data_IF_250130262625
#
_entry.id   IF_250130262625
#
_cell.length_a   1.000
_cell.length_b   1.000
_cell.length_c   1.000
_cell.angle_alpha   90.00
_cell.angle_beta   90.00
_cell.angle_gamma   90.00
#
_symmetry.space_group_name_H-M   'P 1'
#
loop_
_entity.id
_entity.type
_entity.pdbx_description
1 polymer ?
#
# COMPACT_ATOMS: atom_id res chain seq x y z
N UNK A 1 -73.76 -23.28 31.40
CA UNK A 1 -73.13 -23.29 30.36
C UNK A 1 -71.72 -22.63 30.76
N UNK A 2 -70.79 -23.35 30.45
CA UNK A 2 -69.42 -23.54 31.05
C UNK A 2 -68.29 -22.10 30.42
N UNK A 3 -67.83 -21.20 30.87
CA UNK A 3 -66.83 -20.10 30.51
C UNK A 3 -65.18 -20.55 31.12
N UNK A 4 -64.63 -21.04 30.37
CA UNK A 4 -63.01 -21.80 30.58
C UNK A 4 -62.64 -20.49 30.33
N UNK A 5 -61.43 -20.26 31.27
CA UNK A 5 -60.59 -18.83 31.07
C UNK A 5 -59.27 -19.56 30.81
N UNK A 6 -58.82 -19.03 29.95
CA UNK A 6 -57.27 -19.01 29.53
C UNK A 6 -56.62 -18.74 30.15
N UNK A 7 -55.42 -19.19 30.76
CA UNK A 7 -54.03 -18.48 31.15
C UNK A 7 -52.86 -18.00 30.00
N UNK A 8 -52.48 -16.64 30.35
CA UNK A 8 -51.85 -15.84 30.42
C UNK A 8 -50.25 -16.53 29.96
N UNK A 9 -49.95 -16.57 28.85
CA UNK A 9 -48.47 -17.47 28.29
C UNK A 9 -47.61 -16.14 28.90
N UNK A 10 -46.30 -16.42 29.47
CA UNK A 10 -45.14 -15.14 29.55
C UNK A 10 -44.36 -15.73 27.96
N UNK A 11 -43.94 -13.85 28.44
CA UNK A 11 -42.96 -14.25 26.84
C UNK A 11 -42.16 -14.20 27.29
N UNK A 12 -40.77 -14.67 26.48
CA UNK A 12 -39.25 -14.97 27.21
C UNK A 12 -38.53 -13.98 27.76
N UNK A 13 -38.44 -13.86 28.35
CA UNK A 13 -37.36 -12.63 29.57
C UNK A 13 -36.17 -12.80 28.22
N UNK A 14 -35.90 -10.79 28.21
CA UNK A 14 -34.72 -10.53 27.63
C UNK A 14 -33.53 -10.81 28.37
N UNK A 15 -32.44 -11.10 27.49
CA UNK A 15 -30.97 -11.62 27.59
C UNK A 15 -30.22 -10.60 28.31
N UNK A 16 -30.04 -10.28 29.73
CA UNK A 16 -29.35 -9.88 30.56
C UNK A 16 -27.98 -9.43 29.64
N UNK A 17 -27.98 -8.20 29.61
CA UNK A 17 -26.62 -7.48 29.12
C UNK A 17 -25.32 -7.42 29.73
N UNK A 18 -25.04 -8.17 30.96
CA UNK A 18 -24.08 -7.71 31.67
C UNK A 18 -22.96 -8.87 31.77
N UNK A 19 -22.34 -8.97 30.16
CA UNK A 19 -21.44 -9.91 30.00
C UNK A 19 -20.12 -9.61 29.07
N UNK A 20 -19.95 -7.92 29.66
CA UNK A 20 -18.96 -7.65 28.81
C UNK A 20 -17.73 -7.74 29.59
N UNK A 21 -16.52 -8.09 29.47
CA UNK A 21 -15.75 -8.55 30.46
C UNK A 21 -14.98 -6.85 30.65
N UNK A 22 -14.29 -6.94 31.98
CA UNK A 22 -14.46 -5.55 32.63
C UNK A 22 -13.27 -5.42 32.00
N UNK A 23 -12.77 -4.08 31.23
CA UNK A 23 -11.05 -3.80 30.96
C UNK A 23 -10.50 -2.54 32.44
N UNK A 24 -10.82 -2.52 33.36
CA UNK A 24 -10.41 -1.60 34.26
C UNK A 24 -9.30 -2.40 34.77
N UNK A 25 -8.66 -3.57 34.32
CA UNK A 25 -7.33 -3.86 35.00
C UNK A 25 -5.78 -3.76 34.12
N UNK A 26 -6.60 -3.13 32.91
CA UNK A 26 -5.54 -3.11 31.65
C UNK A 26 -4.54 -1.71 32.40
N UNK A 27 -3.42 -1.66 33.12
CA UNK A 27 -2.99 -1.08 32.47
C UNK A 27 -2.10 -0.61 31.46
N UNK A 28 -2.34 0.75 31.04
CA UNK A 28 -1.38 1.22 30.18
C UNK A 28 -0.12 0.87 29.96
N UNK A 29 0.74 0.63 28.92
CA UNK A 29 2.51 0.18 28.75
C UNK A 29 2.67 1.95 29.66
N UNK A 30 3.46 1.77 30.36
CA UNK A 30 3.96 3.34 31.00
C UNK A 30 4.64 3.54 29.35
N UNK A 31 4.27 5.09 28.77
CA UNK A 31 5.02 5.68 28.29
C UNK A 31 6.73 6.09 28.12
N UNK A 32 6.99 5.52 28.12
CA UNK A 32 8.90 5.15 27.66
C UNK A 32 8.17 6.83 26.70
N UNK A 33 8.91 8.01 27.56
CA UNK A 33 9.71 9.04 26.68
C UNK A 33 10.67 8.76 26.15
N UNK A 34 11.00 7.67 25.49
CA UNK A 34 12.37 7.81 24.57
C UNK A 34 12.04 8.31 23.37
N UNK A 35 12.97 9.14 23.07
CA UNK A 35 12.85 9.91 21.88
C UNK A 35 12.87 8.74 20.70
N UNK A 36 11.29 8.22 20.30
CA UNK A 36 11.39 7.42 19.23
C UNK A 36 12.34 8.36 18.02
N UNK A 37 13.37 7.21 17.82
CA UNK A 37 14.35 7.99 16.32
C UNK A 37 13.34 8.41 15.51
N UNK A 38 13.74 9.72 15.42
CA UNK A 38 13.56 10.32 14.15
C UNK A 38 13.68 9.02 12.79
N UNK A 39 12.44 8.74 12.57
CA UNK A 39 12.49 7.64 11.12
C UNK A 39 12.02 8.69 10.45
N UNK A 40 13.45 8.58 9.58
CA UNK A 40 13.21 9.57 8.46
C UNK A 40 12.23 8.82 7.83
N UNK A 41 10.98 9.20 7.73
CA UNK A 41 10.07 9.34 7.28
C UNK A 41 9.60 9.12 5.52
N UNK A 42 10.93 9.36 4.71
CA UNK A 42 11.69 9.66 3.92
C UNK A 42 12.19 8.15 3.11
N UNK A 43 12.65 7.41 3.93
CA UNK A 43 13.06 6.38 3.48
C UNK A 43 12.42 5.12 3.29
N UNK A 44 11.41 4.85 2.92
CA UNK A 44 11.05 3.39 2.69
C UNK A 44 11.02 3.36 1.47
N UNK A 45 11.08 4.13 0.54
CA UNK A 45 11.41 4.54 -0.67
C UNK A 45 12.50 3.76 -1.53
N UNK A 46 13.79 3.60 -0.49
CA UNK A 46 14.87 3.43 -0.44
C UNK A 46 15.97 4.68 -1.71
N UNK A 47 17.04 4.82 -2.06
CA UNK A 47 17.58 5.36 -3.36
C UNK A 47 17.28 5.44 -4.48
N UNK A 48 16.62 6.48 -4.83
CA UNK A 48 16.17 6.22 -6.36
C UNK A 48 17.77 6.73 -6.85
N UNK A 49 17.84 5.89 -7.66
CA UNK A 49 19.41 6.10 -8.74
C UNK A 49 19.00 7.57 -9.28
N UNK A 50 20.22 7.95 -9.79
CA UNK A 50 19.87 8.89 -10.74
C UNK A 50 18.92 8.75 -12.16
N UNK A 51 18.95 9.56 -12.79
CA UNK A 51 17.97 9.14 -14.02
C UNK A 51 19.05 8.65 -15.13
N UNK A 52 18.24 7.66 -15.91
CA UNK A 52 19.46 7.21 -16.95
C UNK A 52 18.45 5.75 -17.70
N UNK A 53 19.77 5.23 -18.57
CA UNK A 53 18.96 4.21 -19.35
C UNK A 53 19.24 2.86 -18.77
N UNK A 54 19.75 2.63 -17.71
CA UNK A 54 20.34 1.44 -16.38
C UNK A 54 19.26 1.35 -15.63
N UNK A 55 18.82 -0.30 -15.70
CA UNK A 55 18.11 -0.99 -14.37
C UNK A 55 19.05 -1.08 -13.61
N UNK A 56 18.22 -1.10 -12.43
CA UNK A 56 18.83 -1.48 -10.94
C UNK A 56 17.85 -2.28 -9.87
N UNK A 57 18.31 -2.80 -9.39
CA UNK A 57 17.74 -3.95 -8.19
C UNK A 57 16.79 -2.91 -7.37
N UNK A 58 15.56 -3.62 -7.64
CA UNK A 58 14.36 -2.63 -7.12
C UNK A 58 14.42 -3.01 -5.47
N UNK A 59 13.45 -2.42 -4.87
CA UNK A 59 13.24 -2.09 -3.64
C UNK A 59 12.89 -3.65 -2.89
N UNK A 60 11.77 -3.67 -3.87
CA UNK A 60 11.13 -5.33 -3.75
C UNK A 60 11.89 -6.54 -3.87
N UNK A 61 13.09 -6.36 -4.38
CA UNK A 61 13.92 -7.65 -4.38
C UNK A 61 12.98 -9.04 -5.22
N UNK A 62 14.02 -10.02 -5.08
CA UNK A 62 12.53 -10.90 -6.07
C UNK A 62 13.22 -10.97 -7.54
N UNK A 63 13.80 -10.40 -8.35
CA UNK A 63 13.79 -10.39 -9.27
C UNK A 63 13.24 -9.47 -10.04
N UNK A 64 12.75 -8.01 -9.33
CA UNK A 64 12.06 -6.63 -10.07
C UNK A 64 13.55 -5.80 -9.91
N UNK A 65 13.30 -5.47 -10.99
CA UNK A 65 14.44 -3.86 -11.72
C UNK A 65 13.20 -2.71 -11.74
N UNK A 66 14.25 -1.77 -11.25
CA UNK A 66 13.64 -0.39 -11.67
C UNK A 66 14.77 0.39 -12.71
N UNK A 67 14.33 1.55 -12.99
CA UNK A 67 14.91 2.74 -13.61
C UNK A 67 14.28 4.31 -13.44
N UNK A 68 14.62 5.06 -13.12
CA UNK A 68 14.14 6.32 -13.26
C UNK A 68 14.33 7.61 -14.59
N UNK A 69 13.26 7.51 -14.96
CA UNK A 69 13.01 8.54 -16.04
C UNK A 69 12.85 10.16 -15.90
N UNK A 70 13.36 10.71 -16.13
CA UNK A 70 13.78 12.13 -16.46
C UNK A 70 12.37 12.71 -16.97
N UNK A 71 12.00 13.75 -15.86
CA UNK A 71 11.04 14.39 -16.75
C UNK A 71 11.09 15.70 -16.77
N UNK A 72 10.28 16.63 -17.52
CA UNK A 72 10.11 17.98 -16.83
C UNK A 72 9.85 18.48 -15.97
N UNK A 73 10.56 19.70 -15.46
CA UNK A 73 10.45 20.25 -14.15
C UNK A 73 9.70 20.80 -13.90
N UNK A 74 8.90 21.00 -12.74
CA UNK A 74 7.80 22.05 -12.42
C UNK A 74 8.57 23.11 -11.36
N UNK A 75 6.97 23.38 -10.80
CA UNK A 75 7.54 24.73 -9.28
C UNK A 75 7.93 23.98 -8.27
N UNK A 76 7.94 22.45 -7.95
CA UNK A 76 8.69 22.14 -6.86
C UNK A 76 10.01 21.72 -7.82
N UNK A 77 10.61 22.10 -8.48
CA UNK A 77 12.18 21.35 -9.36
C UNK A 77 11.90 20.44 -9.97
N UNK A 78 13.24 19.69 -10.14
CA UNK A 78 13.08 18.52 -10.83
C UNK A 78 12.40 17.32 -10.94
N UNK A 79 11.52 16.86 -11.71
CA UNK A 79 10.94 15.46 -11.62
C UNK A 79 11.27 14.37 -12.38
N UNK A 80 10.71 13.17 -11.42
CA UNK A 80 11.22 12.02 -12.27
C UNK A 80 9.68 11.12 -12.45
N UNK A 81 9.72 9.67 -13.27
CA UNK A 81 9.24 8.90 -13.04
C UNK A 81 9.82 7.60 -12.44
N UNK A 82 9.30 6.38 -12.02
CA UNK A 82 9.85 5.49 -12.06
C UNK A 82 9.17 4.49 -12.75
N UNK A 83 10.12 3.40 -13.63
CA UNK A 83 9.58 2.34 -14.26
C UNK A 83 10.44 1.14 -13.51
N UNK A 84 9.25 0.19 -13.27
CA UNK A 84 9.27 -1.06 -12.62
C UNK A 84 8.89 -2.04 -13.63
N UNK A 85 9.79 -3.21 -13.50
CA UNK A 85 9.75 -4.33 -14.06
C UNK A 85 10.04 -5.46 -13.41
N UNK A 86 9.30 -6.80 -13.44
CA UNK A 86 9.23 -8.19 -13.34
C UNK A 86 10.18 -8.65 -14.23
N UNK A 87 11.49 -9.73 -13.82
CA UNK A 87 11.71 -10.59 -15.18
C UNK A 87 11.10 -10.59 -16.07
N UNK A 88 11.40 -10.42 -17.09
CA UNK A 88 10.36 -10.84 -18.36
C UNK A 88 10.19 -12.57 -18.48
N UNK A 89 9.36 -13.55 -18.55
CA UNK A 89 9.38 -14.46 -18.95
C UNK A 89 10.23 -14.66 -20.78
N UNK A 90 10.68 -15.70 -20.30
CA UNK A 90 11.41 -16.38 -21.72
C UNK A 90 10.57 -16.21 -23.30
N UNK A 91 9.54 -16.33 -23.05
CA UNK A 91 8.35 -15.88 -24.42
C UNK A 91 6.83 -15.52 -24.16
N UNK A 92 7.46 -14.12 -23.36
CA UNK A 92 6.40 -13.26 -22.97
C UNK A 92 5.07 -12.98 -24.47
N UNK A 93 4.10 -13.30 -24.50
CA UNK A 93 3.00 -13.17 -25.57
C UNK A 93 2.45 -11.62 -25.14
N UNK A 94 2.62 -10.82 -24.40
CA UNK A 94 2.05 -9.63 -23.79
C UNK A 94 2.95 -8.88 -23.09
N UNK A 95 2.94 -7.30 -22.78
CA UNK A 95 3.07 -6.63 -22.37
C UNK A 95 2.23 -6.00 -21.43
N UNK A 96 2.25 -6.03 -20.22
CA UNK A 96 1.15 -5.28 -19.04
C UNK A 96 2.33 -3.87 -18.51
N UNK A 97 1.45 -2.86 -18.20
CA UNK A 97 1.73 -1.68 -17.85
C UNK A 97 0.72 -1.48 -16.77
N UNK A 98 1.00 -1.29 -15.38
CA UNK A 98 0.13 -1.40 -14.43
C UNK A 98 0.72 0.21 -13.98
N UNK A 99 -0.54 1.36 -14.21
CA UNK A 99 -0.60 2.47 -13.26
C UNK A 99 -1.60 2.13 -12.40
N UNK A 100 -0.79 3.26 -10.98
CA UNK A 100 -1.79 3.11 -9.65
C UNK A 100 -2.43 4.11 -10.06
N UNK A 101 -3.44 4.06 -8.54
CA UNK A 101 -4.02 5.25 -8.12
C UNK A 101 -3.39 6.25 -7.73
N UNK A 102 -4.93 7.01 -7.21
CA UNK A 102 -4.31 8.64 -6.49
C UNK A 102 -3.71 7.82 -4.94
N UNK A 103 -2.68 8.80 -4.51
CA UNK A 103 -1.93 8.40 -3.12
C UNK A 103 -1.33 6.11 -3.12
N UNK A 104 -1.03 5.74 -4.50
CA UNK A 104 -0.74 4.92 -4.21
C UNK A 104 0.48 4.92 -5.56
N UNK A 105 1.12 3.67 -4.96
CA UNK A 105 2.13 3.22 -5.92
C UNK A 105 2.63 1.63 -6.58
N UNK A 106 3.17 1.05 -7.04
CA UNK A 106 3.76 -0.81 -7.08
C UNK A 106 4.09 -1.23 -6.16
N UNK A 107 3.58 -1.78 -5.93
CA UNK A 107 3.61 -2.69 -4.43
C UNK A 107 3.38 -4.32 -4.92
N UNK A 108 2.34 -4.33 -5.38
CA UNK A 108 1.59 -5.17 -5.44
C UNK A 108 2.15 -6.74 -6.74
N UNK A 109 3.21 -7.20 -5.76
CA UNK A 109 4.05 -8.51 -6.41
C UNK A 109 3.53 -9.73 -6.49
N UNK A 110 2.16 -9.68 -6.15
CA UNK A 110 1.46 -11.05 -6.07
C UNK A 110 0.34 -11.02 -7.32
N UNK A 111 -0.02 -9.69 -7.49
CA UNK A 111 -0.54 -9.87 -8.99
C UNK A 111 0.64 -9.42 -10.13
N UNK A 112 1.81 -9.03 -10.04
CA UNK A 112 2.73 -9.01 -11.13
C UNK A 112 3.13 -10.21 -11.78
N UNK A 113 3.34 -11.44 -10.37
CA UNK A 113 4.03 -12.79 -10.65
C UNK A 113 2.66 -13.33 -11.21
N UNK A 114 1.52 -13.48 -10.97
CA UNK A 114 0.40 -13.93 -11.40
C UNK A 114 0.60 -13.62 -12.79
N UNK A 115 0.28 -12.51 -13.05
CA UNK A 115 0.48 -12.33 -14.85
C UNK A 115 1.44 -12.33 -15.26
N UNK A 116 2.86 -12.66 -15.17
CA UNK A 116 4.02 -12.94 -15.37
C UNK A 116 4.08 -14.71 -15.53
N UNK A 117 3.27 -15.31 -14.47
CA UNK A 117 2.93 -16.90 -14.82
C UNK A 117 1.79 -16.91 -16.00
N UNK A 118 1.32 -15.71 -15.89
CA UNK A 118 0.19 -15.95 -17.34
C UNK A 118 1.12 -15.89 -18.32
N UNK A 119 2.56 -14.95 -18.77
CA UNK A 119 2.87 -15.08 -19.86
C UNK A 119 3.14 -13.69 -20.40
N UNK A 120 2.81 -13.06 -19.10
CA UNK A 120 2.88 -11.76 -19.70
C UNK A 120 4.65 -11.12 -19.21
N UNK A 121 4.93 -9.99 -20.05
CA UNK A 121 5.78 -9.18 -19.95
C UNK A 121 5.11 -7.95 -18.91
N UNK A 122 5.33 -7.58 -17.40
CA UNK A 122 5.01 -6.98 -16.57
C UNK A 122 5.75 -5.55 -16.38
N UNK A 123 5.27 -4.32 -16.16
CA UNK A 123 5.56 -3.35 -15.66
C UNK A 123 4.95 -2.73 -14.94
N UNK A 124 5.11 -1.74 -14.18
CA UNK A 124 4.53 -0.44 -13.75
C UNK A 124 5.00 1.15 -13.24
N UNK A 125 4.13 1.83 -13.33
CA UNK A 125 4.92 2.77 -13.66
C UNK A 125 4.50 4.01 -12.24
N UNK A 126 5.64 4.14 -11.40
CA UNK A 126 5.08 5.05 -10.10
C UNK A 126 5.37 6.36 -11.28
N UNK A 127 4.02 7.08 -11.17
CA UNK A 127 4.09 8.48 -11.45
C UNK A 127 4.83 9.28 -10.67
N UNK A 128 4.87 10.46 -11.76
CA UNK A 128 5.27 11.80 -11.31
C UNK A 128 4.77 11.95 -9.83
N UNK A 129 5.86 12.16 -8.88
CA UNK A 129 5.64 12.43 -7.13
C UNK A 129 4.71 11.64 -6.52
N UNK A 130 4.78 10.13 -7.36
CA UNK A 130 4.11 9.25 -6.14
C UNK A 130 5.49 8.17 -5.86
N UNK A 131 5.50 7.17 -4.76
CA UNK A 131 6.00 6.18 -4.68
C UNK A 131 7.92 6.57 -4.90
N UNK A 132 8.60 6.01 -5.49
CA UNK A 132 9.78 6.00 -5.67
C UNK A 132 10.50 6.76 -6.55
N UNK A 133 9.15 7.67 -7.19
CA UNK A 133 9.25 8.95 -7.77
C UNK A 133 9.38 10.42 -6.74
N UNK A 134 8.84 10.11 -5.87
CA UNK A 134 8.25 11.44 -5.02
C UNK A 134 10.13 11.86 -4.21
N UNK A 135 10.14 12.79 -4.33
CA UNK A 135 11.59 13.37 -3.45
C UNK A 135 10.82 14.40 -2.19
N UNK A 136 11.80 14.60 -1.51
CA UNK A 136 11.89 15.35 -0.27
C UNK A 136 10.83 16.46 -0.12
N UNK A 137 11.40 17.21 -0.92
CA UNK A 137 10.75 18.62 -0.99
C UNK A 137 9.54 18.75 -2.05
N UNK A 138 8.66 17.61 -2.30
CA UNK A 138 7.27 17.70 -2.82
C UNK A 138 6.63 17.12 -2.49
N UNK A 139 5.65 18.10 -2.69
CA UNK A 139 4.22 17.46 -2.61
C UNK A 139 3.58 16.48 -3.35
N UNK A 140 3.26 15.48 -2.93
CA UNK A 140 2.79 14.24 -3.08
C UNK A 140 1.39 14.69 -4.05
N UNK A 141 1.64 14.23 -5.54
CA UNK A 141 0.54 14.27 -6.94
C UNK A 141 0.57 15.51 -6.97
N UNK A 142 1.45 16.90 -6.53
CA UNK A 142 0.93 17.73 -6.89
C UNK A 142 1.71 18.42 -8.36
N UNK A 143 0.63 18.69 -9.78
CA UNK A 143 0.87 19.19 -10.89
C UNK A 143 0.15 20.53 -10.88
N UNK A 144 1.57 21.41 -11.47
CA UNK A 144 1.14 22.90 -11.96
C UNK A 144 0.77 22.89 -13.66
#
# INVERSE_FOLDING_TARGET
MSVTSNPSQGGPGSPDATGLPDFSGVEAPASSNEPTPERDVMAPWGEVGPPGPNWRTDILGGGYESRTIELIEDAEGPCVATLVRATPPTNARMTILYLHGRNDYFFQTEMADHLREAGAAFYALDMRKYGRSLRPHQTIGYTD
#
